data_IF_377190586355
#
_entry.id   IF_377190586355
#
_cell.length_a   1.000
_cell.length_b   1.000
_cell.length_c   1.000
_cell.angle_alpha   90.00
_cell.angle_beta   90.00
_cell.angle_gamma   90.00
#
_symmetry.space_group_name_H-M   'P 1'
#
loop_
_entity.id
_entity.type
_entity.pdbx_description
1 polymer ?
#
# COMPACT_ATOMS: atom_id res chain seq x y z
N UNK A 1 -22.14 -10.26 -17.68
CA UNK A 1 -21.80 -9.27 -17.08
C UNK A 1 -21.58 -9.24 -15.69
N UNK A 2 -22.70 -9.26 -14.92
CA UNK A 2 -22.74 -9.34 -13.52
C UNK A 2 -21.33 -9.72 -13.13
N UNK A 3 -20.52 -11.11 -13.41
CA UNK A 3 -19.08 -11.23 -13.19
C UNK A 3 -18.11 -10.59 -13.71
N UNK A 4 -18.00 -9.43 -14.54
CA UNK A 4 -17.08 -8.56 -15.12
C UNK A 4 -17.55 -7.61 -13.78
N UNK A 5 -18.83 -6.81 -13.35
CA UNK A 5 -18.97 -5.93 -12.70
C UNK A 5 -18.31 -5.83 -11.26
N UNK A 6 -18.35 -7.60 -10.39
CA UNK A 6 -17.94 -8.18 -9.51
C UNK A 6 -16.64 -7.83 -9.02
N UNK A 7 -15.53 -8.67 -10.72
CA UNK A 7 -14.49 -8.70 -10.85
C UNK A 7 -13.76 -7.10 -10.48
N UNK A 8 -14.03 -6.54 -11.71
CA UNK A 8 -13.81 -4.78 -11.71
C UNK A 8 -13.95 -4.01 -10.58
N UNK A 9 -14.93 -4.34 -9.51
CA UNK A 9 -15.51 -3.70 -8.49
C UNK A 9 -14.01 -4.49 -7.29
N UNK A 10 -13.89 -5.32 -6.99
CA UNK A 10 -12.91 -6.16 -5.89
C UNK A 10 -11.42 -5.06 -6.43
N UNK A 11 -11.39 -5.72 -8.50
CA UNK A 11 -10.06 -4.65 -8.48
C UNK A 11 -9.76 -3.33 -8.14
N UNK A 12 -10.75 -2.53 -8.12
CA UNK A 12 -10.80 -1.39 -7.58
C UNK A 12 -10.58 -0.95 -6.64
N UNK A 13 -10.75 -1.92 -5.37
CA UNK A 13 -10.96 -2.08 -3.92
C UNK A 13 -9.45 -2.42 -3.41
N UNK A 14 -9.06 -3.52 -4.25
CA UNK A 14 -8.02 -3.19 -3.91
C UNK A 14 -6.63 -2.98 -4.69
N UNK A 15 -7.00 -2.15 -5.53
CA UNK A 15 -5.99 -0.61 -6.24
C UNK A 15 -5.94 0.56 -5.54
N UNK A 16 -7.05 0.42 -4.67
CA UNK A 16 -6.82 1.59 -3.61
C UNK A 16 -6.28 0.34 -2.53
N UNK A 17 -6.32 -0.27 -1.64
CA UNK A 17 -5.08 -1.16 -0.87
C UNK A 17 -3.67 -1.21 -1.05
N UNK A 18 -3.46 -1.45 -2.36
CA UNK A 18 -2.17 -1.34 -2.66
C UNK A 18 -1.45 0.14 -2.87
N UNK A 19 -2.14 0.81 -3.47
CA UNK A 19 -1.44 2.55 -3.61
C UNK A 19 -1.54 2.83 -2.03
N UNK A 20 -2.28 2.85 -1.10
CA UNK A 20 -2.08 3.29 0.23
C UNK A 20 -1.09 2.20 0.69
N UNK A 21 -0.85 1.05 0.66
CA UNK A 21 0.40 0.20 1.12
C UNK A 21 1.69 0.56 -0.02
N UNK A 22 1.78 1.06 -0.53
CA UNK A 22 2.91 1.62 -1.69
C UNK A 22 3.39 2.61 -0.76
N UNK A 23 2.19 4.05 -0.37
CA UNK A 23 2.44 4.89 0.17
C UNK A 23 2.80 4.98 1.63
N UNK A 24 2.24 3.42 2.45
CA UNK A 24 3.13 3.15 3.36
C UNK A 24 4.67 2.67 3.38
N UNK A 25 5.02 1.59 2.15
CA UNK A 25 5.97 0.80 2.53
C UNK A 25 7.53 2.27 2.22
N UNK A 26 6.99 3.27 1.20
CA UNK A 26 7.93 4.59 1.04
C UNK A 26 8.26 5.05 2.78
N UNK A 27 6.65 5.13 3.21
CA UNK A 27 7.19 6.01 4.21
C UNK A 27 7.70 5.21 5.37
N UNK A 28 7.48 4.02 5.58
CA UNK A 28 8.70 3.15 6.38
C UNK A 28 9.91 2.77 5.67
N UNK A 29 10.00 2.97 4.46
CA UNK A 29 11.37 2.48 4.17
C UNK A 29 12.54 3.78 4.05
N UNK A 30 11.96 4.92 4.20
CA UNK A 30 12.72 6.18 4.82
C UNK A 30 13.08 6.46 6.33
N UNK A 31 11.82 6.07 7.09
CA UNK A 31 11.88 6.19 8.47
C UNK A 31 12.96 4.58 9.09
N UNK A 32 12.88 3.49 8.52
CA UNK A 32 13.79 2.46 8.42
C UNK A 32 15.40 2.67 8.28
N UNK A 33 15.11 3.64 7.12
CA UNK A 33 16.80 4.43 6.51
C UNK A 33 16.97 5.41 8.04
N UNK A 34 16.16 6.65 8.24
CA UNK A 34 16.58 7.25 9.14
C UNK A 34 17.03 6.41 10.08
N UNK A 35 15.98 5.17 10.75
CA UNK A 35 15.92 4.86 12.03
C UNK A 35 17.50 4.43 12.47
N UNK A 36 18.02 3.44 11.10
CA UNK A 36 19.47 2.99 10.87
C UNK A 36 20.48 3.67 11.08
N UNK A 37 20.32 5.50 10.91
CA UNK A 37 21.20 6.16 10.78
C UNK A 37 21.80 6.95 12.43
N UNK A 38 20.50 6.24 13.42
CA UNK A 38 20.74 6.71 14.47
C UNK A 38 21.75 6.56 15.51
N UNK A 39 22.19 7.39 15.93
CA UNK A 39 23.58 7.05 17.11
C UNK A 39 22.90 6.40 17.75
N UNK A 40 23.17 5.60 18.64
CA UNK A 40 22.44 4.87 19.83
C UNK A 40 23.49 5.34 21.18
N UNK A 41 22.97 5.87 22.47
CA UNK A 41 23.92 6.30 23.56
C UNK A 41 24.44 4.96 24.37
N UNK A 42 25.46 4.24 24.17
CA UNK A 42 25.98 3.16 24.64
C UNK A 42 26.99 3.81 25.84
N UNK A 43 26.90 2.57 27.32
CA UNK A 43 27.64 3.27 28.18
C UNK A 43 28.94 3.48 27.65
N UNK A 44 29.25 2.48 26.84
CA UNK A 44 31.14 3.10 26.48
C UNK A 44 31.67 3.23 25.03
N UNK A 45 30.87 4.49 24.49
CA UNK A 45 30.93 5.04 22.99
C UNK A 45 29.25 4.86 22.50
N UNK A 46 29.92 4.92 20.79
CA UNK A 46 28.54 4.68 20.12
C UNK A 46 28.89 3.58 19.67
N UNK A 47 28.05 3.07 19.54
CA UNK A 47 27.57 1.57 18.78
C UNK A 47 27.20 1.59 17.39
N UNK A 48 27.97 1.31 16.27
CA UNK A 48 27.41 1.39 15.13
C UNK A 48 26.48 0.07 15.02
N UNK A 49 25.35 -0.66 15.09
CA UNK A 49 24.72 -1.14 14.56
C UNK A 49 24.62 -1.38 12.81
N UNK A 50 25.32 -1.61 12.44
CA UNK A 50 25.46 -2.44 10.63
C UNK A 50 24.68 -3.52 10.59
N UNK A 51 23.18 -3.07 10.78
CA UNK A 51 22.16 -3.89 10.06
C UNK A 51 22.53 -4.08 8.74
N UNK A 52 23.02 -5.58 8.49
CA UNK A 52 22.88 -5.85 6.92
C UNK A 52 21.81 -5.15 6.36
N UNK A 53 21.45 -4.45 5.91
CA UNK A 53 20.85 -4.01 4.89
C UNK A 53 20.91 -4.81 4.21
N UNK A 54 19.73 -6.30 3.84
CA UNK A 54 19.80 -7.08 2.35
C UNK A 54 19.40 -6.36 1.62
N UNK A 55 20.09 -6.17 0.54
CA UNK A 55 19.39 -5.38 -0.32
C UNK A 55 18.71 -6.11 -1.08
N UNK A 56 18.13 -7.44 -1.45
CA UNK A 56 17.34 -8.02 -1.82
C UNK A 56 16.07 -8.73 -0.55
N UNK A 57 15.48 -7.41 0.14
CA UNK A 57 15.06 -7.63 0.89
C UNK A 57 13.72 -7.57 0.07
N UNK A 58 12.64 -8.94 0.46
CA UNK A 58 11.10 -9.41 0.79
C UNK A 58 10.37 -7.97 0.91
N UNK A 59 10.82 -6.37 1.17
CA UNK A 59 9.81 -5.76 0.88
C UNK A 59 10.18 -4.55 -0.22
N UNK A 60 11.26 -4.95 -1.08
CA UNK A 60 11.58 -4.81 -2.37
C UNK A 60 10.85 -5.66 -3.31
N UNK A 61 10.70 -6.67 -3.26
CA UNK A 61 10.16 -7.61 -4.52
C UNK A 61 8.71 -7.13 -4.03
N UNK A 62 7.94 -7.18 -3.00
CA UNK A 62 6.57 -6.58 -2.38
C UNK A 62 6.43 -5.04 -3.32
N UNK A 63 7.41 -4.39 -3.48
CA UNK A 63 7.09 -2.96 -3.82
C UNK A 63 6.49 -3.33 -5.28
N UNK A 64 7.74 -3.51 -6.17
CA UNK A 64 7.89 -3.72 -7.13
C UNK A 64 7.05 -4.96 -8.20
N UNK A 65 6.33 -5.91 -7.22
CA UNK A 65 5.02 -6.57 -7.48
C UNK A 65 3.88 -5.67 -7.45
N UNK A 66 3.52 -5.01 -6.22
CA UNK A 66 2.56 -3.84 -6.19
C UNK A 66 2.54 -2.76 -7.63
N UNK A 67 3.77 -2.36 -7.97
CA UNK A 67 3.70 -1.60 -9.05
C UNK A 67 3.33 -1.93 -10.34
N UNK A 68 4.15 -2.74 -10.96
CA UNK A 68 3.35 -3.64 -11.73
C UNK A 68 1.76 -4.19 -11.83
N UNK A 69 1.20 -4.24 -10.52
CA UNK A 69 -0.29 -4.34 -10.40
C UNK A 69 -0.83 -3.74 -10.27
N UNK A 70 -0.18 -2.28 -9.79
CA UNK A 70 -0.92 -0.81 -9.96
C UNK A 70 -1.03 -0.28 -11.39
N UNK A 71 -0.23 -0.72 -12.47
CA UNK A 71 -0.28 -0.55 -14.05
C UNK A 71 -1.16 -0.83 -14.37
N UNK A 72 -0.93 -2.27 -14.13
CA UNK A 72 -1.69 -3.16 -15.11
C UNK A 72 -3.36 -3.10 -14.88
N UNK A 73 -3.86 -2.80 -13.40
CA UNK A 73 -4.92 -1.89 -13.43
C UNK A 73 -5.25 -0.98 -13.80
N UNK A 74 -4.65 0.05 -13.52
CA UNK A 74 -4.67 1.44 -14.44
C UNK A 74 -5.29 1.46 -15.93
N UNK A 75 -4.28 0.68 -16.89
CA UNK A 75 -4.54 -0.01 -17.96
C UNK A 75 -6.16 -0.38 -18.07
N UNK A 76 -6.24 -1.20 -17.02
CA UNK A 76 -7.83 -1.89 -17.29
C UNK A 76 -8.67 -0.77 -16.98
N UNK A 77 -8.87 0.37 -16.26
CA UNK A 77 -9.83 1.31 -16.12
C UNK A 77 -9.88 1.97 -17.33
N UNK A 78 -8.54 2.31 -17.85
CA UNK A 78 -8.55 3.21 -19.13
C UNK A 78 -9.16 2.16 -20.23
N UNK A 79 -8.67 0.90 -20.27
CA UNK A 79 -9.63 0.05 -21.32
C UNK A 79 -11.19 -0.28 -21.25
N UNK A 80 -11.67 0.00 -19.36
CA UNK A 80 -12.73 -0.10 -19.22
C UNK A 80 -13.84 0.95 -19.96
N UNK A 81 -13.08 2.14 -19.70
CA UNK A 81 -13.76 3.67 -20.27
C UNK A 81 -14.00 3.45 -21.40
N UNK A 82 -13.02 3.05 -22.51
CA UNK A 82 -13.38 2.94 -23.93
C UNK A 82 -14.44 1.75 -23.95
N UNK A 83 -15.08 1.15 -23.53
CA UNK A 83 -16.16 0.43 -23.75
C UNK A 83 -17.53 1.22 -23.38
N UNK A 84 -17.38 2.69 -22.56
CA UNK A 84 -18.47 3.60 -22.64
C UNK A 84 -19.68 2.85 -21.82
N UNK A 85 -19.23 1.85 -20.63
CA UNK A 85 -20.59 0.85 -20.02
C UNK A 85 -20.83 1.61 -18.66
N UNK A 86 -21.93 2.36 -18.22
CA UNK A 86 -21.68 2.90 -17.39
C UNK A 86 -21.99 2.39 -16.15
N UNK A 87 -22.60 1.09 -16.07
CA UNK A 87 -22.55 0.23 -15.03
C UNK A 87 -21.01 0.09 -14.72
N UNK A 88 -20.24 -0.30 -15.23
CA UNK A 88 -18.78 -0.54 -14.85
C UNK A 88 -18.48 0.82 -14.25
N UNK A 89 -18.57 1.60 -14.67
CA UNK A 89 -17.96 2.95 -14.66
C UNK A 89 -18.16 3.25 -13.08
N UNK A 90 -19.87 2.93 -12.62
CA UNK A 90 -20.24 3.24 -11.31
C UNK A 90 -19.57 2.42 -10.62
N UNK A 91 -19.24 0.91 -11.01
CA UNK A 91 -19.04 -0.56 -10.36
C UNK A 91 -16.87 -0.04 -9.59
N UNK A 92 -16.63 0.99 -10.78
CA UNK A 92 -15.37 1.36 -10.40
C UNK A 92 -15.10 2.26 -9.19
N UNK A 93 -15.94 3.16 -9.58
CA UNK A 93 -16.19 4.61 -8.39
C UNK A 93 -16.38 4.02 -7.18
N UNK A 94 -17.67 3.78 -7.29
CA UNK A 94 -18.01 2.69 -5.80
C UNK A 94 -16.88 1.62 -5.03
N UNK A 95 -16.16 0.84 -5.65
CA UNK A 95 -15.38 0.21 -5.80
C UNK A 95 -14.31 0.66 -5.16
N UNK A 96 -13.38 2.13 -6.09
CA UNK A 96 -12.45 2.85 -5.26
C UNK A 96 -12.47 3.39 -4.10
N UNK A 97 -13.98 4.09 -3.93
CA UNK A 97 -14.47 4.49 -2.31
C UNK A 97 -14.79 3.80 -1.40
N UNK A 98 -15.26 2.73 -1.47
CA UNK A 98 -14.99 1.37 -0.68
C UNK A 98 -13.53 1.25 -0.09
N UNK A 99 -12.74 1.19 -1.12
CA UNK A 99 -11.08 0.83 -1.07
C UNK A 99 -10.85 1.86 -0.37
N UNK A 100 -11.11 2.69 -0.51
CA UNK A 100 -10.38 4.08 0.58
C UNK A 100 -10.49 3.86 1.88
N UNK A 101 -12.30 4.04 1.81
CA UNK A 101 -12.43 3.84 3.21
C UNK A 101 -12.24 3.14 4.06
N UNK A 102 -11.89 1.85 3.31
CA UNK A 102 -11.64 0.12 4.41
C UNK A 102 -10.17 0.72 5.08
N UNK A 103 -9.61 1.14 3.97
CA UNK A 103 -7.71 1.54 4.30
C UNK A 103 -7.75 2.17 4.96
N UNK A 104 -8.54 2.82 5.26
CA UNK A 104 -8.20 4.90 5.98
C UNK A 104 -8.87 3.75 7.27
N UNK A 105 -10.19 3.04 7.53
CA UNK A 105 -10.10 2.83 9.02
C UNK A 105 -9.17 1.60 9.24
N UNK A 106 -8.88 1.19 8.55
CA UNK A 106 -7.50 -0.34 8.98
C UNK A 106 -6.31 0.77 9.35
N UNK A 107 -5.83 1.71 8.89
CA UNK A 107 -5.29 2.54 9.44
C UNK A 107 -5.72 3.56 10.77
N UNK A 108 -6.57 3.86 10.97
CA UNK A 108 -7.05 4.26 11.90
C UNK A 108 -7.28 3.11 13.55
N UNK A 109 -7.57 2.17 13.05
CA UNK A 109 -7.84 0.72 13.78
C UNK A 109 -6.23 0.15 14.23
N UNK A 110 -5.34 0.40 13.82
CA UNK A 110 -3.83 0.14 14.08
C UNK A 110 -3.42 1.05 15.26
N UNK A 111 -3.97 2.61 15.00
CA UNK A 111 -2.81 3.01 15.42
C UNK A 111 -3.37 3.46 16.93
N UNK A 112 -5.05 3.17 17.17
CA UNK A 112 -5.80 3.11 18.41
C UNK A 112 -5.38 1.93 19.10
N UNK A 113 -4.91 0.54 18.38
CA UNK A 113 -4.18 -0.23 19.72
C UNK A 113 -2.92 -0.12 20.10
N UNK A 114 -2.07 0.74 19.32
CA UNK A 114 -0.68 1.22 19.74
C UNK A 114 -0.66 1.84 20.98
N UNK A 115 -2.00 2.77 21.38
CA UNK A 115 -1.78 3.76 21.82
C UNK A 115 -1.83 3.16 23.09
N UNK A 116 -3.05 2.39 23.66
CA UNK A 116 -3.86 1.56 24.63
C UNK A 116 -2.80 0.39 25.43
N UNK A 117 -1.59 0.34 24.78
CA UNK A 117 -0.54 -0.29 25.27
C UNK A 117 0.80 0.07 25.71
N UNK A 118 0.48 1.63 25.97
CA UNK A 118 1.33 3.02 27.02
C UNK A 118 0.64 3.32 27.80
#
# INVERSE_FOLDING_TARGET
>A
MVGACIAVFLLAVFYEGMKIARECLLRKSQVNIRYNSMPVPGPNGVIERKVKQQMLSLPHIFQTLLHVVQVVVSYFLMLIFMTYNGYLCIAVAVGAGTGYFLFSWKKAVVVDITEHCH
#
